data_IF_407323696312
#
_entry.id   IF_407323696312
#
_cell.length_a   1.000
_cell.length_b   1.000
_cell.length_c   1.000
_cell.angle_alpha   90.00
_cell.angle_beta   90.00
_cell.angle_gamma   90.00
#
_symmetry.space_group_name_H-M   'P 1'
#
loop_
_entity.id
_entity.type
_entity.pdbx_description
1 polymer ?
#
# COMPACT_ATOMS: atom_id res chain seq x y z
N UNK A 1 8.59 -16.84 -13.65
CA UNK A 1 9.03 -17.29 -12.04
C UNK A 1 8.71 -15.63 -11.20
N UNK A 2 8.26 -14.43 -11.89
CA UNK A 2 7.73 -13.42 -11.12
C UNK A 2 6.62 -13.78 -9.89
N UNK A 3 5.97 -14.90 -9.99
CA UNK A 3 4.96 -15.24 -9.02
C UNK A 3 5.55 -16.00 -7.93
N UNK A 4 6.25 -16.60 -7.80
CA UNK A 4 6.91 -17.07 -6.71
C UNK A 4 7.79 -16.33 -6.26
N UNK A 5 8.34 -15.37 -6.72
CA UNK A 5 9.32 -14.75 -5.49
C UNK A 5 8.35 -13.53 -4.96
N UNK A 6 7.12 -13.58 -5.59
CA UNK A 6 6.27 -12.03 -4.88
C UNK A 6 5.35 -12.81 -3.93
N UNK A 7 5.13 -14.00 -4.09
CA UNK A 7 4.25 -14.85 -3.48
C UNK A 7 5.06 -15.72 -2.01
N UNK A 8 6.60 -15.60 -2.42
CA UNK A 8 7.24 -15.92 -1.14
C UNK A 8 7.13 -14.71 -0.10
N UNK A 9 7.63 -13.25 -1.03
CA UNK A 9 7.57 -11.92 -0.15
C UNK A 9 6.62 -11.73 0.48
N UNK A 10 5.46 -12.10 -0.47
CA UNK A 10 4.14 -11.82 0.22
C UNK A 10 3.57 -12.64 1.66
N UNK A 11 4.14 -13.71 1.83
CA UNK A 11 4.07 -14.53 2.83
C UNK A 11 5.00 -14.65 4.17
N UNK A 12 6.11 -14.48 3.73
CA UNK A 12 7.40 -14.09 4.86
C UNK A 12 7.13 -12.18 5.18
N UNK A 13 7.15 -11.62 4.39
CA UNK A 13 7.36 -10.17 4.67
C UNK A 13 6.43 -9.62 5.21
N UNK A 14 5.45 -9.77 4.40
CA UNK A 14 3.88 -9.13 4.41
C UNK A 14 3.18 -9.29 5.51
N UNK A 15 3.14 -10.61 5.88
CA UNK A 15 2.59 -10.96 7.48
C UNK A 15 3.35 -10.33 8.39
N UNK A 16 4.65 -10.81 8.42
CA UNK A 16 5.80 -10.50 9.40
C UNK A 16 6.27 -9.08 9.58
N UNK A 17 6.53 -8.34 8.54
CA UNK A 17 7.44 -7.39 8.74
C UNK A 17 6.18 -5.91 8.91
N UNK A 18 5.53 -5.62 7.74
CA UNK A 18 4.48 -4.84 8.26
C UNK A 18 3.25 -5.31 8.32
N UNK A 19 2.82 -5.21 9.95
CA UNK A 19 1.55 -5.96 10.34
C UNK A 19 -0.35 -5.17 9.91
N UNK A 20 -0.75 -5.52 8.91
CA UNK A 20 -1.66 -5.33 8.36
C UNK A 20 -2.19 -4.10 9.13
N UNK A 21 -2.70 -4.62 10.55
CA UNK A 21 -3.11 -3.62 11.54
C UNK A 21 -2.43 -2.37 11.91
N UNK A 22 -1.18 -2.23 11.28
CA UNK A 22 -0.29 -1.11 11.43
C UNK A 22 -0.65 -0.16 10.44
N UNK A 23 -1.63 -0.77 9.28
CA UNK A 23 -1.97 0.60 8.19
C UNK A 23 -3.13 1.59 8.80
N UNK A 24 -3.08 2.86 8.68
CA UNK A 24 -3.92 3.63 9.78
C UNK A 24 -5.36 3.37 8.63
N UNK A 25 -6.72 3.26 9.74
CA UNK A 25 -8.17 3.26 9.14
C UNK A 25 -8.36 1.66 8.93
N UNK A 26 -7.27 1.12 8.70
CA UNK A 26 -7.60 -1.15 8.92
C UNK A 26 -7.98 -1.13 10.28
N UNK A 27 -9.02 -1.78 10.62
CA UNK A 27 -9.80 -2.63 11.73
C UNK A 27 -10.30 -3.77 11.57
N UNK A 28 -9.69 -4.69 11.91
CA UNK A 28 -10.41 -6.35 12.23
C UNK A 28 -11.02 -6.12 13.24
N UNK A 29 -12.32 -7.10 13.01
CA UNK A 29 -12.88 -7.43 14.18
C UNK A 29 -12.25 -8.48 14.78
N UNK A 30 -11.92 -8.38 16.42
CA UNK A 30 -11.58 -9.26 16.73
C UNK A 30 -11.73 -10.59 17.04
N UNK A 31 -12.66 -11.23 16.42
CA UNK A 31 -13.41 -12.55 16.21
C UNK A 31 -12.83 -13.51 14.96
N UNK A 32 -12.41 -12.59 14.36
CA UNK A 32 -11.29 -13.49 13.16
C UNK A 32 -10.11 -13.87 13.48
N UNK A 33 -10.09 -14.82 14.13
CA UNK A 33 -8.87 -15.32 14.60
C UNK A 33 -7.83 -16.42 13.85
N UNK A 34 -6.33 -16.23 13.83
CA UNK A 34 -6.04 -16.51 13.01
C UNK A 34 -6.51 -18.25 12.34
N UNK A 35 -6.46 -18.16 11.35
CA UNK A 35 -6.88 -19.86 10.89
C UNK A 35 -6.82 -19.76 9.47
N UNK A 36 -5.92 -20.28 8.47
CA UNK A 36 -6.32 -21.51 7.14
C UNK A 36 -6.91 -21.01 6.26
N UNK A 37 -6.36 -21.26 5.28
CA UNK A 37 -6.32 -20.88 3.55
C UNK A 37 -7.93 -20.76 2.99
N UNK A 38 -8.31 -20.15 1.88
CA UNK A 38 -9.28 -20.44 1.22
C UNK A 38 -10.41 -21.60 1.56
N UNK A 39 -11.71 -20.72 2.36
CA UNK A 39 -13.03 -20.96 1.31
C UNK A 39 -13.67 -19.96 1.95
N UNK A 40 -15.17 -19.93 1.04
CA UNK A 40 -15.96 -19.13 1.24
C UNK A 40 -17.09 -18.39 2.03
N UNK A 41 -16.83 -16.75 1.58
CA UNK A 41 -17.84 -16.48 1.98
C UNK A 41 -19.04 -16.68 2.40
N UNK A 42 -20.07 -16.40 3.36
CA UNK A 42 -21.24 -16.22 3.38
C UNK A 42 -21.66 -15.79 5.21
N UNK A 43 -22.09 -14.55 5.04
CA UNK A 43 -23.55 -14.23 6.29
C UNK A 43 -22.79 -13.56 7.70
N UNK A 44 -22.26 -11.93 7.70
CA UNK A 44 -23.29 -11.64 8.64
C UNK A 44 -22.43 -9.75 8.26
N UNK A 45 -23.51 -9.29 8.29
CA UNK A 45 -23.73 -7.87 8.97
C UNK A 45 -22.38 -6.85 9.14
N UNK A 46 -21.24 -7.22 9.05
CA UNK A 46 -20.14 -6.11 9.35
C UNK A 46 -19.33 -6.32 7.85
N UNK A 47 -19.16 -5.70 6.62
CA UNK A 47 -18.19 -6.00 5.24
C UNK A 47 -16.83 -5.24 6.04
N UNK A 48 -16.15 -6.44 6.47
CA UNK A 48 -14.45 -6.45 6.30
C UNK A 48 -14.37 -6.04 5.30
N UNK A 49 -12.92 -5.10 5.17
CA UNK A 49 -12.41 -4.42 4.35
C UNK A 49 -12.08 -5.45 2.81
N UNK A 50 -12.75 -5.20 2.07
CA UNK A 50 -12.42 -5.94 0.92
C UNK A 50 -10.83 -5.77 0.74
N UNK A 51 -10.09 -4.72 0.98
CA UNK A 51 -8.91 -4.98 1.26
C UNK A 51 -8.15 -6.09 1.99
N UNK A 52 -7.24 -6.42 0.78
CA UNK A 52 -6.36 -7.19 1.55
C UNK A 52 -4.53 -7.27 2.04
N UNK A 53 -4.53 -7.83 2.82
CA UNK A 53 -2.93 -8.28 3.47
C UNK A 53 -1.89 -7.16 2.52
N UNK A 54 -2.16 -7.66 0.97
CA UNK A 54 -0.92 -7.70 0.09
C UNK A 54 -1.24 -5.90 -0.26
N UNK A 55 -1.54 -5.01 0.20
CA UNK A 55 -1.38 -3.16 0.58
C UNK A 55 -0.26 -3.46 1.34
N UNK A 56 0.58 -4.21 2.03
CA UNK A 56 1.41 -4.00 2.75
C UNK A 56 3.09 -4.37 1.84
N UNK A 57 2.65 -4.70 0.27
CA UNK A 57 3.49 -5.24 -0.39
C UNK A 57 4.61 -4.31 -0.85
N UNK A 58 6.12 -4.00 -1.07
CA UNK A 58 6.67 -2.85 -1.41
C UNK A 58 6.90 -2.93 -2.65
N UNK A 59 6.45 -3.80 -3.68
CA UNK A 59 6.23 -3.58 -4.92
C UNK A 59 4.80 -3.41 -5.36
N UNK A 60 3.68 -2.67 -4.50
CA UNK A 60 2.65 -2.14 -4.66
C UNK A 60 2.98 -0.96 -5.50
N UNK A 61 4.18 0.06 -5.75
CA UNK A 61 4.03 1.19 -6.41
C UNK A 61 4.13 0.23 -7.60
N UNK A 62 4.83 -0.31 -8.79
CA UNK A 62 4.96 -0.85 -9.45
C UNK A 62 3.52 -1.64 -10.43
N UNK A 63 2.52 -1.57 -9.01
CA UNK A 63 1.07 -2.18 -9.45
C UNK A 63 0.42 -0.98 -9.90
N UNK A 64 0.35 -0.15 -8.89
CA UNK A 64 -0.50 1.40 -9.44
C UNK A 64 -0.62 1.65 -10.91
N UNK A 65 -1.60 1.67 -11.23
CA UNK A 65 -2.39 2.08 -12.14
C UNK A 65 -1.83 3.83 -12.63
N UNK A 66 -1.33 3.97 -13.80
CA UNK A 66 -0.92 5.03 -14.42
C UNK A 66 -2.11 6.07 -14.93
N UNK A 67 -3.08 5.28 -15.13
CA UNK A 67 -4.36 5.82 -15.57
C UNK A 67 -5.35 7.27 -14.97
N UNK A 68 -4.86 7.02 -13.63
CA UNK A 68 -4.90 8.04 -12.28
C UNK A 68 -3.91 9.15 -12.32
N UNK A 69 -3.92 9.92 -13.31
CA UNK A 69 -2.95 10.81 -12.40
C UNK A 69 -4.18 11.74 -11.93
N UNK A 70 -4.09 12.16 -10.62
CA UNK A 70 -4.84 13.58 -10.03
C UNK A 70 -6.44 13.04 -9.53
N UNK A 71 -7.25 13.00 -9.01
CA UNK A 71 -7.72 12.94 -7.22
C UNK A 71 -8.67 11.68 -7.22
N UNK A 72 -8.47 10.57 -8.30
CA UNK A 72 -8.72 9.28 -7.72
C UNK A 72 -7.27 8.31 -7.66
N UNK A 73 -6.20 8.92 -6.88
CA UNK A 73 -4.91 8.04 -6.54
C UNK A 73 -4.80 7.75 -5.30
N UNK A 74 -3.96 6.53 -4.72
CA UNK A 74 -3.65 6.02 -3.18
C UNK A 74 -2.33 5.77 -3.05
N UNK A 75 -1.61 6.99 -3.44
CA UNK A 75 0.15 7.46 -3.05
C UNK A 75 0.25 7.18 -1.55
N UNK A 76 -0.40 7.90 -0.78
CA UNK A 76 -0.42 8.13 0.72
C UNK A 76 -0.28 6.73 1.20
N UNK A 77 -1.31 5.55 0.61
CA UNK A 77 -1.05 3.91 0.95
C UNK A 77 0.30 3.51 1.38
N UNK A 78 0.83 3.74 -0.09
CA UNK A 78 2.40 2.81 -0.59
C UNK A 78 2.85 3.62 -0.16
N UNK A 79 3.10 4.96 -0.17
CA UNK A 79 4.42 5.65 0.96
C UNK A 79 4.49 5.60 2.09
N UNK A 80 3.54 5.75 2.78
CA UNK A 80 2.79 4.90 4.05
C UNK A 80 3.96 3.16 4.57
N UNK A 81 3.50 2.71 3.99
CA UNK A 81 3.65 1.33 4.13
C UNK A 81 5.26 1.27 3.49
N UNK A 82 5.99 1.88 2.54
CA UNK A 82 7.08 2.49 2.50
C UNK A 82 8.06 3.02 3.22
N UNK A 83 8.26 4.23 4.24
CA UNK A 83 8.94 4.27 5.29
C UNK A 83 8.29 3.05 6.38
N UNK A 84 7.54 2.75 6.66
CA UNK A 84 7.12 1.42 7.82
C UNK A 84 7.91 -0.10 7.07
N UNK A 85 7.80 -0.59 6.15
CA UNK A 85 8.74 -1.30 6.31
C UNK A 85 10.50 -0.93 5.92
N UNK A 86 10.74 0.22 5.85
CA UNK A 86 12.05 0.89 5.86
C UNK A 86 12.77 1.08 7.55
N UNK A 87 11.50 1.85 8.18
CA UNK A 87 12.07 1.73 9.70
C UNK A 87 11.75 0.46 10.15
N UNK A 88 11.11 -0.75 9.99
CA UNK A 88 11.06 -2.34 10.59
C UNK A 88 12.40 -2.80 9.91
N UNK A 89 12.97 -2.84 8.57
CA UNK A 89 14.53 -3.68 8.74
C UNK A 89 15.41 -2.83 8.70
N UNK A 90 15.58 -1.41 9.56
CA UNK A 90 16.72 -0.82 9.44
C UNK A 90 16.81 -0.27 11.04
N UNK A 91 15.87 -1.16 11.90
CA UNK A 91 15.08 -0.44 13.36
C UNK A 91 16.49 -0.74 14.16
N UNK A 92 17.27 -1.90 13.70
CA UNK A 92 18.18 -2.25 14.87
C UNK A 92 19.54 -0.90 14.85
N UNK A 93 20.17 -0.93 13.64
CA UNK A 93 20.83 -0.08 13.06
C UNK A 93 20.55 1.16 13.30
N UNK A 94 19.27 1.72 13.04
CA UNK A 94 19.17 3.15 13.41
C UNK A 94 19.47 4.05 12.36
N UNK A 95 19.95 3.66 11.06
CA UNK A 95 20.12 4.07 9.91
C UNK A 95 19.20 3.94 8.60
N UNK A 96 17.74 4.44 8.86
CA UNK A 96 17.28 4.68 7.97
C UNK A 96 17.45 5.33 6.79
N UNK A 97 16.52 4.57 5.40
CA UNK A 97 17.28 5.08 4.08
C UNK A 97 16.24 6.58 3.66
N UNK A 98 17.11 7.70 3.46
CA UNK A 98 16.46 8.97 3.25
C UNK A 98 15.13 8.74 2.46
N UNK A 99 14.45 10.01 2.96
CA UNK A 99 13.05 10.13 2.39
C UNK A 99 13.01 10.04 0.47
N UNK A 100 14.42 11.10 0.51
CA UNK A 100 14.48 10.95 -1.12
C UNK A 100 14.60 9.75 -1.89
N UNK A 101 15.69 9.24 -1.66
CA UNK A 101 16.29 8.06 -2.03
C UNK A 101 14.47 6.85 -1.63
N UNK A 102 13.91 6.96 -0.98
CA UNK A 102 12.29 6.39 -0.49
C UNK A 102 11.74 6.43 -1.53
N UNK A 103 11.68 7.61 -2.14
CA UNK A 103 10.55 8.25 -3.32
C UNK A 103 11.25 8.18 -4.81
N UNK A 104 12.99 7.83 -4.84
CA UNK A 104 13.33 7.84 -6.06
C UNK A 104 12.81 6.16 -6.16
N UNK A 105 13.19 5.70 -5.69
CA UNK A 105 12.58 4.34 -5.78
C UNK A 105 11.06 3.64 -5.86
N UNK A 106 10.57 4.62 -4.91
CA UNK A 106 8.80 4.76 -5.44
C UNK A 106 8.10 5.25 -7.13
N UNK A 107 9.26 5.92 -7.17
CA UNK A 107 8.97 6.33 -8.58
C UNK A 107 9.60 5.59 -9.72
N UNK A 108 10.68 4.99 -9.67
CA UNK A 108 11.13 3.86 -10.37
C UNK A 108 10.60 2.76 -10.65
N UNK A 109 9.45 2.47 -9.60
CA UNK A 109 8.50 1.29 -9.87
C UNK A 109 7.44 1.74 -10.28
N UNK A 110 6.64 2.99 -9.80
CA UNK A 110 5.61 3.52 -10.55
C UNK A 110 5.69 3.60 -12.15
N UNK A 111 6.51 4.31 -12.54
CA UNK A 111 7.20 4.37 -13.83
C UNK A 111 7.70 3.30 -14.63
N UNK A 112 7.99 2.27 -13.96
CA UNK A 112 8.15 0.86 -14.99
C UNK A 112 7.46 0.52 -15.77
N UNK A 113 7.67 0.35 -17.51
CA UNK A 113 6.96 0.08 -18.44
C UNK A 113 6.62 -1.79 -17.99
N UNK A 114 7.10 -1.99 -17.24
CA UNK A 114 7.09 -3.72 -17.23
C UNK A 114 5.95 -4.07 -16.88
N UNK A 115 5.17 -3.58 -16.24
CA UNK A 115 3.66 -4.10 -16.32
C UNK A 115 2.48 -3.15 -16.88
N UNK A 116 1.91 -4.08 -17.68
CA UNK A 116 0.94 -3.44 -18.64
C UNK A 116 0.01 -2.62 -17.23
N UNK A 117 -0.90 -1.58 -18.04
CA UNK A 117 -1.86 -1.08 -17.23
C UNK A 117 -3.18 -1.63 -17.09
N UNK A 118 -3.56 -3.01 -17.71
CA UNK A 118 -4.14 -3.56 -17.64
C UNK A 118 -4.34 -4.66 -16.46
N UNK A 119 -2.74 -4.95 -16.56
CA UNK A 119 -2.68 -5.96 -15.33
C UNK A 119 -2.61 -5.37 -14.47
N UNK A 120 -2.15 -4.09 -13.67
CA UNK A 120 -1.85 -3.21 -12.99
C UNK A 120 -3.26 -3.08 -12.17
N UNK A 121 -4.63 -2.56 -13.16
CA UNK A 121 -5.79 -2.40 -12.46
C UNK A 121 -5.97 -4.31 -12.32
N UNK A 122 -6.02 -5.09 -12.93
CA UNK A 122 -6.49 -6.37 -12.52
C UNK A 122 -5.77 -6.74 -11.25
N UNK A 123 -4.94 -6.70 -10.92
CA UNK A 123 -4.26 -6.82 -9.66
C UNK A 123 -4.61 -5.80 -8.26
N UNK A 124 -4.95 -4.66 -8.93
CA UNK A 124 -5.58 -3.79 -7.66
C UNK A 124 -7.17 -4.11 -7.34
N UNK A 125 -7.57 -4.42 -8.38
CA UNK A 125 -8.77 -5.17 -7.79
C UNK A 125 -9.25 -6.81 -7.20
N UNK A 126 -8.14 -7.59 -7.82
CA UNK A 126 -7.52 -8.56 -6.58
C UNK A 126 -7.36 -8.17 -4.98
N UNK A 127 -6.76 -7.22 -4.96
CA UNK A 127 -6.30 -6.86 -3.73
C UNK A 127 -7.37 -6.14 -3.49
N UNK A 128 -8.38 -5.76 -3.76
CA UNK A 128 -9.79 -4.78 -3.01
C UNK A 128 -9.38 -3.63 -3.23
N UNK A 129 -8.32 -3.05 -3.73
CA UNK A 129 -7.97 -1.24 -4.03
C UNK A 129 -8.74 -0.89 -5.08
N UNK A 130 -9.50 -1.23 -6.19
CA UNK A 130 -10.35 -1.30 -7.47
C UNK A 130 -11.46 -2.28 -7.01
N UNK A 131 -12.53 -1.17 -7.26
CA UNK A 131 -13.83 -2.18 -7.30
C UNK A 131 -14.09 -2.82 -8.35
N UNK A 132 -14.73 -4.10 -8.14
CA UNK A 132 -15.17 -5.14 -9.42
C UNK A 132 -16.00 -4.44 -10.14
N UNK A 133 -15.02 -4.20 -12.06
CA UNK A 133 -16.03 -3.75 -13.03
C UNK A 133 -15.79 -2.53 -12.93
N UNK A 134 -14.90 -1.67 -12.41
CA UNK A 134 -14.97 -0.33 -12.06
C UNK A 134 -13.38 -0.08 -12.41
N UNK A 135 -13.25 0.96 -12.79
CA UNK A 135 -11.56 1.63 -13.17
C UNK A 135 -11.29 2.47 -12.06
N UNK A 136 -12.19 2.70 -11.14
CA UNK A 136 -11.70 3.22 -10.36
C UNK A 136 -11.49 2.75 -8.85
N UNK A 137 -10.76 3.42 -8.02
CA UNK A 137 -10.43 3.30 -6.26
C UNK A 137 -12.09 2.94 -5.43
N UNK A 138 -12.36 2.18 -5.04
CA UNK A 138 -13.24 1.81 -3.85
C UNK A 138 -13.32 2.90 -2.80
N UNK A 139 -14.32 3.74 -2.32
CA UNK A 139 -14.44 4.76 -1.06
C UNK A 139 -13.46 3.99 0.29
N UNK A 140 -13.33 2.73 0.55
CA UNK A 140 -12.53 2.01 1.41
C UNK A 140 -10.84 2.32 1.27
N UNK A 141 -10.61 1.74 -0.06
CA UNK A 141 -9.08 2.34 -0.40
C UNK A 141 -9.10 3.95 0.00
N UNK A 142 -9.96 4.96 -0.82
CA UNK A 142 -9.80 6.59 -0.36
C UNK A 142 -10.03 6.55 0.82
N UNK A 143 -10.68 6.39 1.51
CA UNK A 143 -10.73 6.38 3.08
C UNK A 143 -9.21 6.12 4.26
N UNK A 144 -8.84 4.63 3.57
CA UNK A 144 -7.34 3.72 4.25
C UNK A 144 -6.53 5.13 3.77
N UNK A 145 -6.34 5.56 2.88
CA UNK A 145 -5.47 6.77 1.74
C UNK A 145 -5.47 7.82 2.89
N UNK A 146 -6.55 8.82 2.61
CA UNK A 146 -6.89 9.76 3.54
C UNK A 146 -5.95 9.40 5.30
N UNK A 147 -6.58 8.45 5.83
CA UNK A 147 -5.94 7.51 7.29
C UNK A 147 -4.46 8.01 7.26
N UNK A 148 -3.85 6.94 6.57
CA UNK A 148 -2.27 7.14 5.93
C UNK A 148 -1.64 8.64 5.39
N UNK A 149 -2.08 9.16 5.00
CA UNK A 149 -1.81 10.52 4.46
C UNK A 149 -2.13 11.55 5.74
N UNK A 150 -2.92 11.30 6.75
CA UNK A 150 -2.42 12.23 8.07
C UNK A 150 -1.68 11.58 9.26
N UNK A 151 -1.40 10.32 9.07
CA UNK A 151 -0.02 9.66 9.58
C UNK A 151 0.98 9.85 9.04
N UNK A 152 1.53 9.80 7.77
CA UNK A 152 2.50 11.01 7.13
C UNK A 152 2.95 11.88 7.85
N UNK A 153 1.88 13.22 8.35
CA UNK A 153 2.23 14.37 8.65
C UNK A 153 2.81 14.37 9.68
N UNK A 154 2.90 13.18 10.97
CA UNK A 154 3.58 12.91 11.66
C UNK A 154 5.13 12.27 11.63
N UNK A 155 5.00 11.13 11.07
CA UNK A 155 6.03 10.56 10.18
C UNK A 155 7.52 11.15 9.94
N UNK A 156 8.64 10.98 10.53
CA UNK A 156 10.16 11.62 10.07
C UNK A 156 9.79 13.22 9.50
N UNK A 157 9.40 14.06 10.45
CA UNK A 157 9.39 15.42 9.88
C UNK A 157 10.78 16.20 10.03
N UNK A 158 11.65 15.68 10.35
CA UNK A 158 12.87 15.89 10.74
C UNK A 158 13.94 16.27 9.45
N UNK A 159 13.04 14.98 8.41
CA UNK A 159 13.86 15.23 7.07
C UNK A 159 13.26 16.50 6.04
N UNK A 160 13.83 16.56 5.56
CA UNK A 160 14.14 18.26 4.50
C UNK A 160 13.45 17.91 2.98
N UNK A 161 12.81 16.36 3.04
CA UNK A 161 11.99 15.75 1.79
C UNK A 161 10.39 15.76 2.44
N UNK A 162 10.34 15.99 3.88
CA UNK A 162 8.91 15.29 4.22
C UNK A 162 8.33 15.97 3.06
N UNK A 163 8.36 17.44 3.44
CA UNK A 163 6.95 18.55 2.41
C UNK A 163 6.71 18.10 1.09
N UNK A 164 7.77 17.68 0.21
CA UNK A 164 7.96 17.04 -1.04
C UNK A 164 7.15 15.79 -0.67
N UNK A 165 7.70 14.83 0.26
CA UNK A 165 6.55 13.40 0.42
C UNK A 165 4.97 14.17 0.72
N UNK A 166 4.68 14.46 1.52
CA UNK A 166 3.26 15.02 2.09
C UNK A 166 2.55 15.42 0.38
N UNK A 167 3.14 16.28 -0.22
CA UNK A 167 2.79 16.76 -1.46
C UNK A 167 2.39 15.85 -2.57
N UNK A 168 3.28 14.34 -2.62
CA UNK A 168 2.85 13.40 -3.46
C UNK A 168 1.92 12.56 -2.84
N UNK A 169 1.62 11.99 -1.30
CA UNK A 169 1.18 11.87 -1.07
C UNK A 169 -0.59 11.94 -1.00
N UNK A 170 -0.47 13.41 -1.44
CA UNK A 170 -1.86 14.24 -1.21
C UNK A 170 -2.24 14.74 -2.59
N UNK A 171 -1.56 14.94 -3.50
CA UNK A 171 -1.98 15.59 -5.26
C UNK A 171 -2.04 14.71 -5.86
N UNK A 172 -0.82 13.31 -5.53
CA UNK A 172 -0.40 12.31 -6.82
C UNK A 172 0.12 12.84 -7.92
N UNK A 173 0.75 14.25 -7.27
CA UNK A 173 1.66 14.89 -8.28
C UNK A 173 3.03 14.19 -8.12
N UNK A 174 3.33 13.01 -9.07
CA UNK A 174 4.99 12.88 -8.77
C UNK A 174 5.72 13.55 -9.52
N UNK A 175 6.29 14.58 -8.85
CA UNK A 175 7.11 15.57 -9.84
C UNK A 175 8.60 15.44 -9.53
#
# INVERSE_FOLDING_TARGET
MPAVAVKLFHLRVVKETVPFLTIPGIKYDEDSTAGSDVELAEASGSRISDITHAICCPFLPSLHPRAAKGPPHIHGIMIFVAIKLDEIIHRKEKDFTDLEDLMTYYRAGYDSPMTPESTRIEVMRKIGLIEKGKHEFCAEAKRVNKACTRALEELRREDPFHGTLLTMARSGAIE
#
